data_IF_867025924663
#
_entry.id   IF_867025924663
#
_cell.length_a   1.000
_cell.length_b   1.000
_cell.length_c   1.000
_cell.angle_alpha   90.00
_cell.angle_beta   90.00
_cell.angle_gamma   90.00
#
_symmetry.space_group_name_H-M   'P 1'
#
loop_
_entity.id
_entity.type
_entity.pdbx_description
1 polymer ?
#
# COMPACT_ATOMS: atom_id res chain seq x y z
N UNK A 1 -24.12 -31.76 21.46
CA UNK A 1 -23.46 -30.36 21.48
C UNK A 1 -23.01 -30.16 20.26
N UNK A 2 -23.88 -29.84 19.50
CA UNK A 2 -23.90 -29.57 18.19
C UNK A 2 -23.22 -28.28 17.53
N UNK A 3 -21.65 -28.23 17.45
CA UNK A 3 -21.52 -27.14 16.68
C UNK A 3 -21.76 -26.85 15.46
N UNK A 4 -23.24 -26.10 15.61
CA UNK A 4 -23.97 -25.63 13.75
C UNK A 4 -22.52 -24.82 13.32
N UNK A 5 -21.45 -24.95 12.68
CA UNK A 5 -20.84 -24.17 11.63
C UNK A 5 -21.70 -23.41 10.82
N UNK A 6 -22.30 -22.45 11.34
CA UNK A 6 -22.65 -21.68 10.55
C UNK A 6 -21.72 -20.98 10.02
N UNK A 7 -21.51 -20.97 8.60
CA UNK A 7 -20.73 -20.15 7.21
C UNK A 7 -21.06 -19.11 7.95
N UNK A 8 -20.16 -17.84 8.11
CA UNK A 8 -20.55 -16.36 7.08
C UNK A 8 -19.36 -15.49 7.64
N UNK A 9 -19.22 -14.80 6.88
CA UNK A 9 -18.86 -13.48 6.64
C UNK A 9 -17.04 -13.36 7.62
N UNK A 10 -16.16 -13.09 6.92
CA UNK A 10 -14.78 -12.49 7.52
C UNK A 10 -14.82 -10.57 7.64
N UNK A 11 -15.35 -10.49 7.57
CA UNK A 11 -16.34 -9.17 7.95
C UNK A 11 -16.12 -8.32 8.73
N UNK A 12 -16.47 -8.93 10.01
CA UNK A 12 -16.41 -8.13 11.21
C UNK A 12 -14.99 -8.52 11.92
N UNK A 13 -14.29 -7.32 12.10
CA UNK A 13 -13.13 -7.62 12.68
C UNK A 13 -12.94 -7.37 14.42
N UNK A 14 -13.91 -7.08 14.92
CA UNK A 14 -14.28 -7.20 16.11
C UNK A 14 -14.84 -8.89 16.77
N UNK A 15 -15.81 -9.62 15.46
CA UNK A 15 -15.49 -10.93 15.73
C UNK A 15 -14.37 -11.51 16.04
N UNK A 16 -13.37 -11.77 15.43
CA UNK A 16 -12.01 -12.43 14.97
C UNK A 16 -11.20 -11.67 16.18
N UNK A 17 -11.30 -10.44 16.49
CA UNK A 17 -10.66 -9.81 17.85
C UNK A 17 -11.24 -10.42 19.39
N UNK A 18 -12.43 -11.06 18.90
CA UNK A 18 -13.16 -11.51 20.60
C UNK A 18 -12.64 -13.37 20.19
N UNK A 19 -12.85 -13.47 19.20
CA UNK A 19 -12.03 -15.12 19.14
C UNK A 19 -10.66 -15.29 19.53
N UNK A 20 -10.10 -14.40 19.07
CA UNK A 20 -8.30 -14.60 19.17
C UNK A 20 -8.55 -13.98 20.92
N UNK A 21 -9.30 -13.25 21.21
CA UNK A 21 -8.91 -12.93 23.18
C UNK A 21 -9.51 -14.03 23.86
N UNK A 22 -10.39 -14.60 23.27
CA UNK A 22 -10.90 -15.81 23.74
C UNK A 22 -10.50 -17.70 23.95
N UNK A 23 -9.49 -17.39 22.98
CA UNK A 23 -8.16 -18.29 22.59
C UNK A 23 -6.69 -18.11 23.20
N UNK A 24 -6.46 -16.81 23.53
CA UNK A 24 -5.24 -16.51 23.59
C UNK A 24 -5.06 -15.72 24.92
N UNK A 25 -6.37 -15.17 25.64
CA UNK A 25 -6.74 -14.22 26.90
C UNK A 25 -6.55 -13.13 26.87
N UNK A 26 -7.25 -12.74 27.86
CA UNK A 26 -7.42 -10.72 28.20
C UNK A 26 -6.02 -10.08 28.10
N UNK A 27 -4.99 -10.66 27.97
CA UNK A 27 -3.45 -9.58 28.23
C UNK A 27 -3.41 -8.89 26.82
N UNK A 28 -4.12 -9.77 25.79
CA UNK A 28 -3.63 -9.15 24.58
C UNK A 28 -4.60 -7.78 24.42
N UNK A 29 -5.54 -7.36 25.48
CA UNK A 29 -6.19 -6.35 24.81
C UNK A 29 -5.20 -4.82 24.25
N UNK A 30 -3.98 -5.01 25.37
CA UNK A 30 -2.95 -4.08 25.23
C UNK A 30 -2.33 -4.24 24.15
N UNK A 31 -2.19 -5.46 23.30
CA UNK A 31 -1.38 -5.77 22.09
C UNK A 31 -2.62 -5.11 20.99
N UNK A 32 -3.64 -5.28 21.13
CA UNK A 32 -4.66 -4.55 20.17
C UNK A 32 -4.63 -3.25 20.42
N UNK A 33 -4.74 -2.52 21.67
CA UNK A 33 -4.81 -0.67 22.03
C UNK A 33 -3.44 -0.18 20.79
N UNK A 34 -2.30 -1.24 21.39
CA UNK A 34 -0.97 -0.46 20.15
C UNK A 34 -0.88 -0.65 18.85
N UNK A 35 -1.67 -1.61 18.60
CA UNK A 35 -1.81 -2.07 16.91
C UNK A 35 -2.92 -0.69 16.15
N UNK A 36 -4.10 -0.96 17.05
CA UNK A 36 -5.13 0.45 16.60
C UNK A 36 -4.17 2.01 16.54
N UNK A 37 -3.28 2.02 18.09
CA UNK A 37 -2.52 3.06 18.00
C UNK A 37 -1.67 3.47 16.74
N UNK A 38 -0.36 2.46 16.34
CA UNK A 38 0.13 2.18 15.54
C UNK A 38 -0.71 2.31 13.83
N UNK A 39 -1.99 2.48 13.73
CA UNK A 39 -2.55 2.02 12.52
C UNK A 39 -2.67 1.14 11.60
N UNK A 40 -1.98 -0.21 12.59
CA UNK A 40 -1.92 -1.48 11.71
C UNK A 40 -3.40 -2.35 11.81
N UNK A 41 -4.16 -1.29 13.15
CA UNK A 41 -5.68 -2.95 13.20
C UNK A 41 -6.56 -1.48 12.97
N UNK A 42 -6.77 -0.99 12.55
CA UNK A 42 -8.07 0.44 12.01
C UNK A 42 -9.54 -0.20 11.98
N UNK A 43 -10.47 -0.29 12.47
CA UNK A 43 -11.93 -0.16 11.87
C UNK A 43 -11.91 0.59 10.58
N UNK A 44 -12.24 0.03 9.77
CA UNK A 44 -12.88 0.78 8.15
C UNK A 44 -13.92 1.38 8.78
N UNK A 45 -13.97 2.52 9.23
CA UNK A 45 -14.96 3.58 9.36
C UNK A 45 -15.77 3.82 7.64
N UNK A 46 -17.25 3.39 7.44
CA UNK A 46 -18.23 3.64 5.75
C UNK A 46 -17.72 4.79 5.49
N UNK A 47 -17.42 5.72 6.42
CA UNK A 47 -16.90 7.65 5.81
C UNK A 47 -15.57 7.98 5.24
N UNK A 48 -14.09 7.19 5.62
CA UNK A 48 -12.90 7.94 5.73
C UNK A 48 -12.25 7.66 4.03
N UNK A 49 -13.28 6.86 3.12
CA UNK A 49 -12.69 6.70 2.52
C UNK A 49 -13.35 7.58 1.17
N UNK A 50 -13.86 8.60 1.95
CA UNK A 50 -14.57 9.60 0.05
C UNK A 50 -13.68 11.08 0.88
N UNK A 51 -12.89 11.76 1.96
CA UNK A 51 -12.62 12.48 2.16
C UNK A 51 -11.27 12.91 1.62
N UNK A 52 -10.71 12.31 1.02
CA UNK A 52 -9.42 12.35 0.05
C UNK A 52 -9.71 12.79 -1.35
N UNK A 53 -11.58 12.79 -1.87
CA UNK A 53 -11.83 12.98 -3.45
C UNK A 53 -12.70 13.72 -3.25
N UNK A 54 -13.81 14.69 -2.49
CA UNK A 54 -14.51 15.52 -1.75
C UNK A 54 -14.25 16.88 -3.06
N UNK A 55 -13.07 17.04 -3.38
CA UNK A 55 -12.86 18.24 -3.21
C UNK A 55 -12.87 18.91 -4.95
N UNK A 56 -13.74 17.55 -5.77
CA UNK A 56 -13.63 17.92 -7.00
C UNK A 56 -15.35 17.22 -7.98
N UNK A 57 -16.05 16.74 -6.89
CA UNK A 57 -17.20 16.64 -7.60
C UNK A 57 -18.24 17.25 -6.61
N UNK A 58 -18.33 18.47 -5.55
CA UNK A 58 -19.23 19.29 -5.27
C UNK A 58 -19.54 20.29 -6.23
N UNK A 59 -19.99 19.88 -7.25
CA UNK A 59 -20.37 20.60 -8.49
C UNK A 59 -21.35 19.84 -9.46
N UNK A 60 -21.46 18.72 -9.33
CA UNK A 60 -22.78 18.14 -10.22
C UNK A 60 -23.22 16.94 -9.49
N UNK A 61 -24.68 17.09 -9.31
CA UNK A 61 -26.22 17.32 -9.68
C UNK A 61 -27.03 17.31 -9.01
N UNK A 62 -27.83 17.76 -8.59
CA UNK A 62 -29.01 16.95 -7.67
C UNK A 62 -30.31 16.58 -8.99
N UNK A 63 -31.03 15.98 -8.15
CA UNK A 63 -31.96 14.94 -9.21
C UNK A 63 -31.76 13.36 -9.45
N UNK A 64 -32.62 12.52 -8.91
CA UNK A 64 -32.82 10.94 -8.76
C UNK A 64 -32.10 10.22 -9.66
N UNK A 65 -31.06 10.23 -10.22
CA UNK A 65 -29.76 9.57 -10.58
C UNK A 65 -28.62 9.01 -8.64
N UNK A 66 -29.68 9.50 -7.68
CA UNK A 66 -28.65 9.42 -6.96
C UNK A 66 -28.83 7.76 -6.27
N UNK A 67 -29.18 6.78 -6.61
CA UNK A 67 -29.42 5.14 -6.46
C UNK A 67 -28.65 4.29 -6.76
N UNK A 68 -28.16 4.89 -8.20
CA UNK A 68 -26.72 4.50 -9.11
C UNK A 68 -25.52 4.92 -8.62
N UNK A 69 -25.49 6.28 -7.98
CA UNK A 69 -24.16 6.92 -7.79
C UNK A 69 -23.96 6.46 -6.32
N UNK A 70 -24.76 6.22 -5.20
CA UNK A 70 -24.64 5.84 -3.90
C UNK A 70 -23.80 4.42 -4.15
N UNK A 71 -24.60 3.57 -4.52
CA UNK A 71 -24.13 2.11 -5.16
C UNK A 71 -22.26 2.03 -5.79
N UNK A 72 -22.01 3.34 -6.78
CA UNK A 72 -21.07 3.03 -6.91
C UNK A 72 -19.72 4.02 -6.33
N UNK A 73 -20.38 5.17 -5.00
CA UNK A 73 -20.01 5.77 -4.18
C UNK A 73 -19.60 4.50 -3.06
N UNK A 74 -20.53 3.86 -2.44
CA UNK A 74 -20.26 2.58 -1.58
C UNK A 74 -19.15 1.91 -1.77
N UNK A 75 -19.06 1.29 -3.10
CA UNK A 75 -18.27 0.61 -3.94
C UNK A 75 -16.42 1.35 -3.68
N UNK A 76 -16.84 2.50 -3.80
CA UNK A 76 -15.26 3.07 -3.85
C UNK A 76 -15.23 3.47 -2.60
N UNK A 77 -16.05 3.85 -1.48
CA UNK A 77 -15.70 3.86 -0.20
C UNK A 77 -14.72 2.67 0.33
N UNK A 78 -15.56 1.36 -0.46
CA UNK A 78 -15.03 0.04 -0.54
C UNK A 78 -13.60 -0.09 -0.99
N UNK A 79 -13.01 0.94 -1.08
CA UNK A 79 -11.32 0.94 -2.06
C UNK A 79 -10.27 1.35 -1.59
N UNK A 80 -9.60 0.65 -0.60
CA UNK A 80 -8.73 0.97 0.22
C UNK A 80 -7.66 1.62 -0.79
N UNK A 81 -6.86 2.61 -0.14
CA UNK A 81 -5.50 3.37 -1.19
C UNK A 81 -4.82 2.54 -1.34
N UNK A 82 -4.14 1.33 -0.65
CA UNK A 82 -3.52 0.30 -1.39
C UNK A 82 -3.99 -0.35 -2.91
N UNK A 83 -5.09 -0.51 -3.18
CA UNK A 83 -5.80 -0.85 -4.17
C UNK A 83 -5.30 0.82 -5.39
N UNK A 84 -5.50 1.34 -5.03
CA UNK A 84 -4.86 2.33 -6.26
C UNK A 84 -3.41 2.55 -6.10
N UNK A 85 -2.72 2.07 -5.08
CA UNK A 85 -1.44 2.55 -5.43
C UNK A 85 -0.81 1.27 -5.83
N UNK A 86 -1.40 0.31 -6.02
CA UNK A 86 -1.25 -1.14 -6.30
C UNK A 86 -1.07 -1.13 -7.58
N UNK A 87 -2.07 -0.35 -8.43
CA UNK A 87 -2.23 -0.20 -9.87
C UNK A 87 -1.77 1.05 -10.33
N UNK A 88 -1.07 2.40 -9.79
CA UNK A 88 -0.47 2.72 -10.28
C UNK A 88 1.31 2.38 -10.33
N UNK A 89 1.78 1.68 -9.17
CA UNK A 89 2.95 1.26 -9.24
C UNK A 89 3.33 -0.29 -9.37
N UNK A 90 2.03 -0.90 -10.00
CA UNK A 90 2.25 -2.03 -10.79
C UNK A 90 2.66 -3.16 -9.30
N UNK A 91 2.35 -3.16 -8.15
CA UNK A 91 2.68 -3.93 -6.74
C UNK A 91 2.13 -5.30 -7.02
N UNK A 92 1.34 -5.58 -7.88
CA UNK A 92 0.79 -6.89 -7.86
C UNK A 92 1.01 -7.65 -9.28
N UNK A 93 2.12 -8.28 -9.67
CA UNK A 93 2.35 -8.57 -11.03
C UNK A 93 1.15 -9.39 -11.45
N UNK A 94 0.99 -9.24 -12.74
CA UNK A 94 0.10 -10.13 -13.61
C UNK A 94 1.47 -11.75 -13.71
N UNK A 95 1.58 -12.68 -12.92
CA UNK A 95 2.25 -13.77 -14.00
C UNK A 95 1.39 -14.74 -14.60
N UNK A 96 1.47 -15.15 -15.79
CA UNK A 96 1.00 -16.20 -16.07
C UNK A 96 1.56 -17.66 -16.21
N UNK A 97 1.31 -18.29 -14.65
CA UNK A 97 1.84 -19.33 -14.27
C UNK A 97 2.95 -19.32 -12.55
N UNK A 98 3.33 -19.99 -12.71
CA UNK A 98 4.54 -20.42 -11.57
C UNK A 98 5.60 -19.40 -11.82
N UNK A 99 5.91 -18.43 -10.78
CA UNK A 99 6.93 -17.24 -11.04
C UNK A 99 8.33 -17.84 -10.66
N UNK A 100 9.54 -17.89 -11.74
CA UNK A 100 10.79 -18.53 -11.85
C UNK A 100 11.57 -17.80 -11.43
N UNK A 101 11.55 -18.28 -9.87
CA UNK A 101 12.50 -17.78 -8.63
C UNK A 101 14.06 -17.74 -9.50
N UNK A 102 14.57 -18.41 -9.82
CA UNK A 102 16.21 -18.79 -10.75
C UNK A 102 16.55 -17.45 -11.82
N UNK A 103 15.45 -17.01 -12.83
CA UNK A 103 16.12 -16.01 -13.20
C UNK A 103 14.47 -15.09 -12.53
N UNK A 104 15.29 -14.21 -11.70
CA UNK A 104 13.99 -13.10 -10.95
C UNK A 104 13.81 -12.19 -12.07
N UNK A 105 12.90 -11.18 -12.91
CA UNK A 105 12.61 -10.60 -13.43
C UNK A 105 12.76 -9.16 -13.19
N UNK A 106 11.89 -8.91 -11.77
CA UNK A 106 11.70 -7.53 -10.90
C UNK A 106 11.70 -8.33 -9.43
N UNK A 107 11.87 -7.12 -8.11
CA UNK A 107 11.71 -7.41 -7.06
C UNK A 107 10.56 -8.23 -6.08
N UNK A 108 9.72 -8.47 -7.38
CA UNK A 108 8.59 -9.68 -6.83
C UNK A 108 8.86 -11.04 -6.17
N UNK A 109 10.40 -11.23 -6.44
CA UNK A 109 10.77 -12.57 -6.48
C UNK A 109 11.05 -13.00 -4.80
N UNK A 110 11.44 -11.59 -3.80
CA UNK A 110 10.92 -11.65 -2.40
C UNK A 110 9.46 -12.24 -1.73
N UNK A 111 8.63 -12.18 -2.92
CA UNK A 111 7.28 -12.39 -2.76
C UNK A 111 6.56 -13.46 -3.77
N UNK A 112 7.88 -14.63 -4.09
CA UNK A 112 7.62 -15.31 -5.28
C UNK A 112 6.55 -14.80 -6.13
N UNK A 113 6.60 -13.79 -6.85
CA UNK A 113 5.97 -12.97 -7.66
C UNK A 113 4.04 -12.69 -7.42
N UNK A 114 4.09 -12.58 -5.86
CA UNK A 114 2.97 -12.04 -5.56
C UNK A 114 2.63 -10.57 -5.48
N UNK A 115 3.70 -9.91 -4.85
CA UNK A 115 3.61 -8.34 -4.47
C UNK A 115 5.34 -8.08 -5.13
N UNK A 116 5.55 -6.89 -5.12
CA UNK A 116 6.96 -5.95 -5.56
C UNK A 116 6.29 -5.00 -3.84
N UNK A 117 7.71 -4.96 -3.22
CA UNK A 117 8.00 -4.38 -2.21
C UNK A 117 7.39 -2.58 -2.12
N UNK A 118 6.27 -1.95 -1.90
CA UNK A 118 6.06 -0.51 -2.04
C UNK A 118 7.36 -0.24 -1.82
N UNK A 119 8.09 0.12 -0.58
CA UNK A 119 9.21 0.94 -0.54
C UNK A 119 10.27 0.85 -1.86
N UNK A 120 10.32 -0.55 -2.06
CA UNK A 120 11.42 -1.16 -3.06
C UNK A 120 10.99 0.00 -4.63
N UNK A 121 9.92 -0.52 -5.19
CA UNK A 121 8.97 0.27 -6.20
C UNK A 121 9.24 1.69 -6.21
N UNK A 122 8.89 2.42 -5.42
CA UNK A 122 9.08 3.99 -4.78
C UNK A 122 10.77 4.56 -5.65
N UNK A 123 11.40 3.67 -4.62
CA UNK A 123 12.83 3.24 -4.95
C UNK A 123 13.33 3.25 -6.50
N UNK A 124 12.75 2.45 -7.28
CA UNK A 124 13.16 2.16 -8.50
C UNK A 124 12.54 3.23 -9.48
N UNK A 125 11.36 4.05 -9.02
CA UNK A 125 10.57 4.86 -10.13
C UNK A 125 11.74 6.34 -9.75
N UNK A 126 12.07 6.66 -8.63
CA UNK A 126 13.22 7.95 -7.96
C UNK A 126 14.07 7.34 -9.07
N UNK A 127 15.47 6.29 -9.13
CA UNK A 127 16.38 5.75 -9.45
C UNK A 127 16.29 6.19 -10.92
N UNK A 128 15.30 5.19 -11.79
CA UNK A 128 14.81 5.44 -13.01
C UNK A 128 15.02 6.64 -13.67
N UNK A 129 13.51 7.40 -12.90
CA UNK A 129 13.71 8.90 -13.29
C UNK A 129 14.58 9.91 -12.52
N UNK A 130 15.34 9.69 -11.71
CA UNK A 130 16.39 10.61 -11.14
C UNK A 130 15.50 11.71 -10.48
N UNK A 131 14.17 12.04 -10.49
CA UNK A 131 12.98 12.62 -9.65
C UNK A 131 12.23 12.27 -8.77
N UNK A 132 11.41 12.72 -8.15
CA UNK A 132 10.02 12.73 -7.67
C UNK A 132 8.73 13.01 -8.21
N UNK A 133 9.39 13.60 -9.70
CA UNK A 133 8.22 14.05 -10.52
C UNK A 133 7.15 13.16 -10.72
N UNK A 134 5.91 13.34 -10.89
CA UNK A 134 5.03 11.86 -11.56
C UNK A 134 4.10 10.46 -10.31
N UNK A 135 5.51 11.19 -9.05
CA UNK A 135 4.66 10.06 -8.18
C UNK A 135 3.70 11.32 -6.62
N UNK A 136 3.37 12.44 -6.99
CA UNK A 136 2.55 13.24 -6.19
C UNK A 136 1.35 12.22 -6.19
N UNK A 137 0.70 12.07 -6.68
CA UNK A 137 -0.77 11.09 -6.43
C UNK A 137 -0.46 9.77 -5.66
N UNK A 138 0.65 9.06 -5.85
CA UNK A 138 0.84 8.47 -4.80
C UNK A 138 1.59 8.56 -3.27
N UNK A 139 2.00 9.39 -3.65
CA UNK A 139 2.59 10.24 -2.49
C UNK A 139 1.47 10.65 -1.57
N UNK A 140 0.48 11.31 -2.28
CA UNK A 140 -1.04 11.83 -1.59
C UNK A 140 -1.56 10.26 -0.89
N UNK A 141 -1.73 9.53 -1.80
CA UNK A 141 -2.42 8.33 -1.47
C UNK A 141 -1.87 7.79 -0.18
N UNK A 142 -0.35 7.64 0.13
CA UNK A 142 0.28 7.29 1.01
C UNK A 142 0.09 8.08 2.50
N UNK A 143 -0.58 9.23 2.44
CA UNK A 143 -0.51 10.44 3.04
C UNK A 143 1.00 11.21 3.66
N UNK A 144 1.79 11.35 2.59
CA UNK A 144 2.79 11.45 2.44
C UNK A 144 3.54 12.82 1.87
N UNK A 145 2.11 13.86 2.41
CA UNK A 145 2.20 14.96 1.52
C UNK A 145 3.56 16.14 1.95
N UNK A 146 4.20 15.71 3.34
CA UNK A 146 5.39 16.80 3.92
C UNK A 146 6.44 16.27 3.90
N UNK A 147 7.05 15.60 2.74
CA UNK A 147 8.64 15.29 2.60
C UNK A 147 8.31 16.23 1.71
N UNK A 148 9.21 17.16 1.85
CA UNK A 148 9.66 18.74 1.02
C UNK A 148 10.55 18.09 -0.20
N UNK A 149 10.36 17.04 -1.09
CA UNK A 149 10.97 16.53 -1.80
C UNK A 149 11.84 17.77 -3.35
N UNK A 150 12.70 18.34 -2.78
CA UNK A 150 12.96 19.70 -3.29
C UNK A 150 13.33 18.44 -5.37
N UNK A 151 12.45 18.92 -5.61
CA UNK A 151 12.95 19.20 -7.27
C UNK A 151 14.23 18.70 -7.87
N UNK A 152 15.30 17.78 -7.37
CA UNK A 152 16.77 17.36 -8.32
C UNK A 152 17.34 16.44 -7.39
N UNK A 153 17.36 15.25 -7.85
CA UNK A 153 18.19 14.25 -7.58
C UNK A 153 19.88 15.35 -7.78
N UNK A 154 20.86 15.08 -6.34
CA UNK A 154 21.80 16.06 -6.24
C UNK A 154 22.40 15.56 -7.54
N UNK A 155 23.48 16.53 -8.43
CA UNK A 155 24.23 16.03 -9.54
C UNK A 155 25.50 15.27 -8.79
N UNK A 156 25.45 13.63 -8.94
CA UNK A 156 26.35 13.17 -7.87
C UNK A 156 27.38 13.91 -7.86
N UNK A 157 28.12 13.85 -6.65
CA UNK A 157 29.36 13.68 -6.41
C UNK A 157 29.45 12.04 -6.08
N UNK A 158 30.15 11.39 -6.88
CA UNK A 158 30.04 9.55 -7.08
C UNK A 158 29.99 8.66 -5.86
N UNK A 159 29.41 8.72 -5.98
CA UNK A 159 29.92 6.80 -4.99
C UNK A 159 30.50 5.95 -5.56
N UNK A 160 30.23 6.09 -7.15
CA UNK A 160 30.48 5.12 -8.23
C UNK A 160 32.29 5.50 -8.38
N UNK A 161 32.57 6.92 -8.43
CA UNK A 161 34.10 7.09 -8.67
C UNK A 161 35.25 6.76 -7.44
N UNK A 162 34.23 6.07 -6.06
CA UNK A 162 35.16 5.76 -4.93
C UNK A 162 35.65 4.02 -5.30
N UNK A 163 34.92 3.09 -6.03
CA UNK A 163 34.90 2.05 -5.86
C UNK A 163 36.58 1.95 -7.69
N UNK A 164 35.87 2.89 -8.37
CA UNK A 164 37.15 2.46 -9.32
C UNK A 164 38.29 3.06 -9.35
N UNK A 165 38.56 3.93 -8.40
CA UNK A 165 39.94 4.49 -7.46
C UNK A 165 40.43 3.17 -6.86
N UNK A 166 39.78 2.71 -6.26
CA UNK A 166 39.95 1.40 -5.29
C UNK A 166 41.15 0.09 -6.39
N UNK A 167 40.85 -0.14 -7.84
CA UNK A 167 40.60 -1.58 -8.48
C UNK A 167 41.83 -0.88 -8.49
N UNK A 168 42.56 0.29 -9.39
CA UNK A 168 44.02 0.37 -9.75
C UNK A 168 45.50 0.80 -8.78
N UNK A 169 44.90 0.25 -7.58
CA UNK A 169 45.93 0.53 -6.83
C UNK A 169 46.01 -1.56 -5.81
N UNK A 170 45.35 -1.87 -6.56
CA UNK A 170 45.80 -3.49 -6.07
C UNK A 170 46.52 -4.44 -7.51
N UNK A 171 46.79 -3.86 -7.64
CA UNK A 171 47.82 -4.09 -8.81
C UNK A 171 49.41 -3.41 -8.82
N UNK A 172 50.08 -3.48 -8.26
CA UNK A 172 51.46 -4.29 -8.21
C UNK A 172 52.12 -4.67 -7.07
#
# INVERSE_FOLDING_TARGET
>A
MDWVILPHSPRDPQRAALHFLQSYGPEHLLTFSNLRRAGLLTEQAPGETLTAMESKVSKLVMDKAAEKITDAFSSLAKRSNFRAISKKLNLIPRVDGEYDLKVPRDMAYVFSGAYVPLSCRIIEQVLERRSWQGLDDVLRLLHCSELAFTGAWPRRVGWRDREEGRMRHAVL
#
